data_IF_778554051057
#
_entry.id   IF_778554051057
#
_cell.length_a   1.000
_cell.length_b   1.000
_cell.length_c   1.000
_cell.angle_alpha   90.00
_cell.angle_beta   90.00
_cell.angle_gamma   90.00
#
_symmetry.space_group_name_H-M   'P 1'
#
loop_
_entity.id
_entity.type
_entity.pdbx_description
1 polymer ?
#
# COMPACT_ATOMS: atom_id res chain seq x y z
N UNK A 1 19.11 9.74 -16.88
CA UNK A 1 18.41 8.91 -15.91
C UNK A 1 17.09 9.12 -15.83
N UNK A 2 16.03 8.62 -16.25
CA UNK A 2 14.61 9.17 -15.66
C UNK A 2 14.25 8.66 -14.10
N UNK A 3 13.86 9.98 -13.21
CA UNK A 3 13.60 9.96 -11.89
C UNK A 3 12.18 9.40 -11.74
N UNK A 4 11.90 8.62 -10.89
CA UNK A 4 10.37 8.10 -10.39
C UNK A 4 9.54 9.46 -9.63
N UNK A 5 10.40 10.25 -8.74
CA UNK A 5 9.49 10.89 -7.86
C UNK A 5 9.27 12.53 -8.86
N UNK A 6 9.71 11.94 -10.17
CA UNK A 6 9.71 13.77 -10.61
C UNK A 6 8.37 13.36 -12.06
N UNK A 7 8.51 12.33 -12.31
CA UNK A 7 7.39 11.91 -13.90
C UNK A 7 7.06 10.43 -13.51
N UNK A 8 5.83 10.06 -13.40
CA UNK A 8 4.62 9.29 -13.50
C UNK A 8 4.34 8.75 -14.84
N UNK A 9 4.47 9.88 -15.69
CA UNK A 9 4.01 9.23 -17.12
C UNK A 9 4.18 8.50 -17.58
N UNK A 10 3.09 7.57 -18.16
CA UNK A 10 3.44 6.38 -19.24
C UNK A 10 3.68 6.51 -20.59
N UNK A 11 4.00 7.87 -20.89
CA UNK A 11 4.19 8.40 -22.48
C UNK A 11 5.87 8.07 -22.53
N UNK A 12 6.25 8.61 -21.52
CA UNK A 12 8.12 8.70 -21.74
C UNK A 12 8.35 7.35 -21.67
N UNK A 13 7.63 6.46 -20.87
CA UNK A 13 8.05 4.91 -20.73
C UNK A 13 8.02 4.33 -22.25
N UNK A 14 6.62 4.72 -22.62
CA UNK A 14 6.26 4.10 -24.27
C UNK A 14 6.87 4.49 -25.15
N UNK A 15 7.40 5.90 -25.32
CA UNK A 15 8.35 6.27 -26.13
C UNK A 15 9.76 5.66 -26.36
N UNK A 16 10.61 5.62 -24.63
CA UNK A 16 11.37 4.94 -24.84
C UNK A 16 11.15 3.61 -24.89
N UNK A 17 10.34 2.27 -25.37
CA UNK A 17 9.80 1.26 -26.11
C UNK A 17 9.72 1.07 -27.05
N UNK A 18 9.47 2.17 -27.80
CA UNK A 18 8.55 2.59 -28.89
C UNK A 18 10.61 2.99 -29.93
N UNK A 19 11.29 3.83 -29.58
CA UNK A 19 12.45 3.56 -29.43
C UNK A 19 13.78 2.59 -29.71
N UNK A 20 13.52 1.98 -28.67
CA UNK A 20 14.16 0.37 -28.38
C UNK A 20 13.14 -0.35 -29.73
N UNK A 21 12.44 0.04 -29.96
CA UNK A 21 11.98 -1.54 -30.57
C UNK A 21 12.42 -1.13 -32.28
N UNK A 22 12.39 0.45 -32.40
CA UNK A 22 13.02 0.90 -33.62
C UNK A 22 14.43 0.70 -33.74
N UNK A 23 14.69 1.01 -32.97
CA UNK A 23 16.61 0.56 -32.68
C UNK A 23 16.69 -0.86 -33.30
N UNK A 24 16.15 -1.61 -32.16
CA UNK A 24 16.47 -3.55 -32.88
C UNK A 24 15.92 -3.22 -34.18
N UNK A 25 14.90 -3.32 -34.81
CA UNK A 25 14.59 -3.12 -36.68
C UNK A 25 16.02 -2.83 -36.67
N UNK A 26 16.40 -1.54 -36.69
CA UNK A 26 17.04 -0.79 -37.91
C UNK A 26 18.34 -1.76 -37.31
N UNK A 27 18.41 -1.91 -36.70
CA UNK A 27 20.42 -3.21 -36.27
C UNK A 27 19.79 -4.59 -36.80
N UNK A 28 18.56 -5.14 -37.04
CA UNK A 28 18.24 -6.15 -37.85
C UNK A 28 18.27 -5.88 -38.96
N UNK A 29 17.96 -5.17 -39.77
CA UNK A 29 17.89 -4.71 -41.13
C UNK A 29 19.26 -4.52 -41.71
N UNK A 30 20.31 -3.54 -40.71
CA UNK A 30 21.84 -3.06 -41.26
C UNK A 30 22.72 -4.09 -40.52
N UNK A 31 22.40 -4.89 -39.73
CA UNK A 31 23.56 -5.74 -38.81
C UNK A 31 24.60 -6.66 -39.72
N UNK A 32 24.17 -6.91 -41.40
CA UNK A 32 25.33 -7.06 -42.17
C UNK A 32 26.46 -6.31 -42.68
N UNK A 33 25.77 -5.33 -43.08
CA UNK A 33 26.40 -4.13 -43.23
C UNK A 33 27.51 -3.18 -41.83
N UNK A 34 27.11 -3.53 -40.56
CA UNK A 34 27.59 -2.64 -39.68
C UNK A 34 28.64 -3.26 -38.90
N UNK A 35 29.86 -2.19 -39.19
CA UNK A 35 31.09 -2.43 -38.42
C UNK A 35 30.98 -2.94 -37.00
N UNK A 36 31.85 -3.95 -36.35
CA UNK A 36 31.63 -3.93 -34.56
C UNK A 36 31.53 -2.96 -33.73
N UNK A 37 32.28 -1.99 -33.88
CA UNK A 37 32.03 -0.99 -33.27
C UNK A 37 30.71 0.03 -33.09
N UNK A 38 30.18 0.17 -34.34
CA UNK A 38 28.88 0.24 -34.43
C UNK A 38 27.69 -0.59 -33.84
N UNK A 39 27.89 -1.74 -33.66
CA UNK A 39 26.94 -2.83 -33.65
C UNK A 39 27.08 -2.76 -31.93
N UNK A 40 28.26 -2.55 -31.58
CA UNK A 40 28.67 -2.26 -29.96
C UNK A 40 27.82 -1.59 -29.24
N UNK A 41 28.37 -0.09 -29.74
CA UNK A 41 27.33 1.09 -29.06
C UNK A 41 25.76 0.93 -29.15
N UNK A 42 24.94 0.64 -30.71
CA UNK A 42 23.64 0.34 -30.63
C UNK A 42 23.36 -0.82 -29.58
N UNK A 43 24.01 -1.73 -29.76
CA UNK A 43 23.98 -3.03 -28.39
C UNK A 43 23.76 -2.00 -26.70
N UNK A 44 24.70 -1.18 -26.52
CA UNK A 44 24.81 -0.35 -25.58
C UNK A 44 23.41 0.37 -25.35
N UNK A 45 23.40 0.99 -26.35
CA UNK A 45 22.17 2.35 -26.18
C UNK A 45 20.82 0.78 -26.03
N UNK A 46 20.78 0.06 -26.58
CA UNK A 46 19.43 -1.08 -26.80
C UNK A 46 19.74 -1.58 -25.09
N UNK A 47 21.02 -1.57 -24.64
CA UNK A 47 20.79 -2.27 -22.85
C UNK A 47 20.39 -0.54 -22.04
N UNK A 48 20.88 0.20 -22.19
CA UNK A 48 20.42 1.13 -21.30
C UNK A 48 18.73 1.85 -21.21
N UNK A 49 18.23 1.64 -22.78
CA UNK A 49 16.63 1.64 -22.88
C UNK A 49 15.86 1.07 -22.47
N UNK A 50 16.64 -0.25 -22.59
CA UNK A 50 15.81 -1.66 -21.73
C UNK A 50 15.99 -1.80 -20.39
N UNK A 51 17.53 -1.01 -20.21
CA UNK A 51 17.16 -1.15 -18.51
C UNK A 51 16.27 0.55 -17.82
N UNK A 52 16.16 1.54 -18.23
CA UNK A 52 15.28 2.44 -17.92
C UNK A 52 13.95 2.16 -18.16
N UNK A 53 13.65 0.88 -18.66
CA UNK A 53 12.02 0.90 -19.20
C UNK A 53 11.92 -0.07 -18.41
N UNK A 54 12.61 -0.93 -17.77
CA UNK A 54 12.77 -1.92 -16.92
C UNK A 54 12.72 -1.48 -15.34
N UNK A 55 13.22 -0.40 -14.94
CA UNK A 55 13.34 0.49 -13.52
C UNK A 55 11.72 1.45 -14.03
N UNK A 56 11.39 1.71 -14.49
CA UNK A 56 9.71 2.35 -14.65
C UNK A 56 8.87 1.34 -14.72
N UNK A 57 9.47 -0.34 -14.82
CA UNK A 57 7.84 -0.75 -14.88
C UNK A 57 8.07 -1.44 -12.87
N UNK A 58 9.26 -1.68 -12.79
CA UNK A 58 9.24 -2.20 -11.14
C UNK A 58 8.54 -0.88 -10.12
N UNK A 59 8.90 0.39 -10.72
CA UNK A 59 8.06 1.57 -10.22
C UNK A 59 6.54 2.04 -9.95
N UNK A 60 6.10 1.39 -11.38
CA UNK A 60 4.74 1.93 -11.54
C UNK A 60 4.21 0.48 -10.75
N UNK A 61 4.64 -0.94 -10.99
CA UNK A 61 4.33 -1.97 -9.99
C UNK A 61 4.19 -1.64 -8.71
N UNK A 62 4.93 -0.91 -7.55
CA UNK A 62 5.03 -0.48 -6.99
C UNK A 62 3.84 0.59 -6.15
N UNK A 63 3.89 1.37 -7.67
CA UNK A 63 2.79 2.73 -7.25
C UNK A 63 1.48 1.58 -7.22
N UNK A 64 1.09 1.05 -8.09
CA UNK A 64 0.07 0.48 -8.53
C UNK A 64 -0.25 -0.39 -6.77
N UNK A 65 0.48 -1.13 -6.07
CA UNK A 65 0.69 -1.79 -4.99
C UNK A 65 0.44 -0.85 -3.94
N UNK A 66 1.06 0.23 -3.71
CA UNK A 66 0.76 1.16 -2.83
C UNK A 66 -0.98 1.66 -2.71
N UNK A 67 -1.53 1.97 -4.30
CA UNK A 67 -2.78 2.65 -4.67
C UNK A 67 -3.60 1.21 -3.80
N UNK A 68 -3.58 0.33 -4.18
CA UNK A 68 -4.19 -0.72 -4.10
C UNK A 68 -4.29 -1.31 -2.58
N UNK A 69 -3.46 -0.76 -1.90
CA UNK A 69 -3.21 -1.07 -0.29
C UNK A 69 -4.26 0.04 0.16
N UNK A 70 -3.80 1.19 -0.19
CA UNK A 70 -4.69 2.67 0.05
C UNK A 70 -6.22 2.09 0.23
N UNK A 71 -6.43 1.77 -1.30
CA UNK A 71 -8.03 1.76 -1.37
C UNK A 71 -8.23 0.55 -0.52
N UNK A 72 -7.99 -0.95 -0.18
CA UNK A 72 -8.18 -1.60 0.64
C UNK A 72 -8.58 -0.97 2.24
N UNK A 73 -7.46 -0.27 2.91
CA UNK A 73 -7.54 0.56 3.84
C UNK A 73 -8.65 1.36 4.00
N UNK A 74 -9.17 1.79 3.08
CA UNK A 74 -10.21 2.88 3.48
C UNK A 74 -11.59 2.33 3.37
N UNK A 75 -11.82 0.97 2.81
CA UNK A 75 -12.72 0.14 2.52
C UNK A 75 -12.64 -0.70 4.03
N UNK A 76 -11.62 -1.40 4.73
CA UNK A 76 -11.75 -1.88 5.84
C UNK A 76 -12.19 -0.84 7.05
N UNK A 77 -11.72 0.44 6.76
CA UNK A 77 -11.96 1.30 7.58
C UNK A 77 -13.62 1.67 7.69
N UNK A 78 -14.11 1.85 6.65
CA UNK A 78 -15.55 2.20 6.05
C UNK A 78 -16.43 0.99 7.13
N UNK A 79 -16.36 -0.24 6.32
CA UNK A 79 -16.78 -1.37 6.89
C UNK A 79 -16.72 -1.67 8.52
N UNK A 80 -15.45 -1.11 8.87
CA UNK A 80 -15.16 -1.62 10.76
C UNK A 80 -15.62 -0.51 11.25
N UNK A 81 -16.48 0.89 11.07
CA UNK A 81 -16.52 1.54 11.25
C UNK A 81 -18.62 1.35 11.21
N UNK A 82 -19.10 0.86 9.94
CA UNK A 82 -20.64 -0.06 9.99
C UNK A 82 -20.69 -0.72 11.11
N UNK A 83 -19.62 -1.47 11.24
CA UNK A 83 -19.78 -2.45 11.66
C UNK A 83 -20.07 -2.25 13.35
N UNK A 84 -19.69 -1.26 13.66
CA UNK A 84 -19.53 -0.71 15.23
C UNK A 84 -20.64 0.14 14.90
N UNK A 85 -20.91 0.71 13.93
CA UNK A 85 -23.00 1.75 14.05
C UNK A 85 -23.83 0.63 14.27
N UNK A 86 -23.50 -0.82 13.61
CA UNK A 86 -24.89 -1.60 14.41
C UNK A 86 -24.88 -2.02 15.46
N UNK A 87 -23.14 -2.43 16.17
CA UNK A 87 -23.75 -2.90 17.76
C UNK A 87 -23.24 -2.36 18.84
N UNK A 88 -23.01 -0.84 18.72
CA UNK A 88 -23.39 -0.23 19.64
C UNK A 88 -24.27 0.89 19.06
N UNK A 89 -24.88 1.22 18.09
CA UNK A 89 -25.95 2.14 17.64
C UNK A 89 -24.84 3.68 17.23
N UNK A 90 -23.33 3.95 17.86
CA UNK A 90 -22.99 4.61 17.21
C UNK A 90 -21.02 4.74 16.97
N UNK A 91 -20.37 5.44 16.27
CA UNK A 91 -18.62 4.53 15.86
C UNK A 91 -17.76 4.80 17.28
N UNK A 92 -19.03 4.50 18.67
CA UNK A 92 -17.82 5.15 20.02
C UNK A 92 -17.62 3.63 20.26
N UNK A 93 -16.45 3.38 20.91
CA UNK A 93 -15.87 2.26 21.74
C UNK A 93 -16.25 3.34 23.50
N UNK A 94 -16.50 2.63 24.07
CA UNK A 94 -16.61 2.83 25.39
C UNK A 94 -15.48 2.21 26.15
N UNK A 95 -15.05 3.01 26.77
CA UNK A 95 -13.08 2.50 27.76
C UNK A 95 -14.04 2.35 28.73
N UNK A 96 -14.12 1.57 29.65
CA UNK A 96 -14.04 1.71 31.04
C UNK A 96 -12.55 1.96 31.69
N UNK A 97 -12.39 2.98 32.44
CA UNK A 97 -10.97 3.37 33.04
C UNK A 97 -11.06 3.09 34.43
N UNK A 98 -9.75 2.40 34.73
CA UNK A 98 -9.24 1.84 36.34
C UNK A 98 -10.32 2.46 37.46
N UNK A 99 -10.16 3.58 37.40
CA UNK A 99 -10.95 4.54 38.08
C UNK A 99 -12.65 4.41 38.27
N UNK A 100 -12.50 3.68 37.49
CA UNK A 100 -14.31 3.52 37.25
C UNK A 100 -15.39 4.62 36.39
N UNK A 101 -14.28 5.05 35.91
CA UNK A 101 -14.75 6.72 34.55
C UNK A 101 -15.15 6.06 33.85
N UNK A 102 -15.97 6.55 32.58
CA UNK A 102 -16.11 5.94 31.28
C UNK A 102 -15.50 7.32 30.18
N UNK A 103 -14.35 6.74 29.87
CA UNK A 103 -14.17 7.41 28.40
C UNK A 103 -14.97 7.01 27.09
N UNK A 104 -15.83 8.09 26.28
CA UNK A 104 -15.76 7.78 25.30
C UNK A 104 -14.90 8.09 24.46
N UNK A 105 -14.41 7.16 23.55
CA UNK A 105 -13.24 7.02 22.00
C UNK A 105 -13.99 7.41 20.81
N UNK A 106 -14.44 8.17 20.60
CA UNK A 106 -15.06 8.10 19.13
C UNK A 106 -14.02 7.80 17.64
N UNK A 107 -14.19 7.08 16.97
CA UNK A 107 -13.88 6.27 15.76
C UNK A 107 -14.12 7.35 14.59
N UNK A 108 -13.73 8.20 14.18
CA UNK A 108 -13.54 8.63 12.55
C UNK A 108 -12.94 7.64 11.65
N UNK A 109 -12.93 7.42 10.31
CA UNK A 109 -12.48 6.94 9.05
C UNK A 109 -11.00 7.63 9.28
N UNK A 110 -10.29 8.79 9.54
CA UNK A 110 -8.92 9.26 9.60
C UNK A 110 -8.30 8.38 10.98
N UNK A 111 -8.93 7.87 12.16
CA UNK A 111 -9.18 7.44 13.36
C UNK A 111 -8.33 5.88 12.96
N UNK A 112 -8.92 5.28 12.57
CA UNK A 112 -9.20 4.18 11.65
C UNK A 112 -7.87 3.34 11.15
N UNK A 113 -7.63 4.86 9.94
CA UNK A 113 -6.64 4.97 9.25
C UNK A 113 -5.59 4.88 9.56
N UNK A 114 -5.75 5.60 10.60
CA UNK A 114 -3.92 5.86 11.32
C UNK A 114 -3.66 4.98 12.24
N UNK A 115 -4.27 3.93 12.84
CA UNK A 115 -4.48 2.36 13.60
C UNK A 115 -4.02 1.74 12.65
N UNK A 116 -4.51 1.63 10.98
CA UNK A 116 -4.37 0.64 10.05
C UNK A 116 -3.08 1.11 9.57
N UNK A 117 -1.89 1.95 9.43
CA UNK A 117 -1.15 2.63 9.05
C UNK A 117 -0.05 1.92 10.09
N UNK A 118 -0.02 2.36 11.26
CA UNK A 118 0.66 1.63 12.23
C UNK A 118 0.64 0.22 12.46
N UNK A 119 -0.51 -0.72 12.33
CA UNK A 119 -0.13 -1.92 12.08
C UNK A 119 0.50 -2.37 11.11
N UNK A 120 0.68 -1.73 9.69
CA UNK A 120 1.48 -1.88 8.73
C UNK A 120 2.85 -1.29 8.73
N UNK A 121 2.96 -0.36 9.89
CA UNK A 121 4.32 -0.04 10.08
C UNK A 121 5.30 -1.24 11.17
N UNK A 122 4.58 -1.55 12.05
CA UNK A 122 4.72 -2.99 12.95
C UNK A 122 5.32 -3.95 11.88
N UNK A 123 3.98 -4.71 10.81
CA UNK A 123 4.48 -5.48 9.99
C UNK A 123 5.64 -5.16 9.02
N UNK A 124 6.06 -3.83 9.04
CA UNK A 124 7.54 -3.31 7.92
C UNK A 124 8.64 -3.83 8.72
N UNK A 125 8.39 -3.17 10.64
CA UNK A 125 9.61 -3.69 11.18
C UNK A 125 9.73 -4.89 11.44
N UNK A 126 8.77 -5.90 11.06
CA UNK A 126 9.30 -7.87 11.25
C UNK A 126 9.21 -8.11 10.60
N UNK A 127 8.95 -7.79 9.27
CA UNK A 127 9.56 -8.32 7.84
C UNK A 127 10.17 -8.05 6.95
N UNK A 128 10.35 -6.91 6.96
CA UNK A 128 10.86 -5.68 6.37
C UNK A 128 10.05 -6.09 4.86
N UNK A 129 10.39 -4.37 4.36
CA UNK A 129 9.61 -3.69 3.30
C UNK A 129 8.76 -4.14 2.52
N UNK A 130 9.99 -4.96 1.57
CA UNK A 130 9.15 -5.97 0.27
C UNK A 130 8.05 -6.96 0.95
N UNK A 131 8.54 -8.06 1.88
CA UNK A 131 7.65 -9.12 1.97
C UNK A 131 6.63 -8.39 2.90
N UNK A 132 6.71 -7.19 4.11
CA UNK A 132 5.64 -6.83 4.90
C UNK A 132 4.12 -6.16 3.65
N UNK A 133 4.47 -5.54 2.38
CA UNK A 133 3.77 -5.23 1.70
C UNK A 133 2.67 -6.35 1.04
N UNK A 134 3.11 -7.57 0.34
CA UNK A 134 2.43 -8.61 -0.12
C UNK A 134 2.00 -9.00 0.74
N UNK A 135 2.37 -9.14 2.30
CA UNK A 135 1.20 -9.87 3.27
C UNK A 135 0.24 -8.78 3.95
N UNK A 136 0.49 -7.34 3.64
CA UNK A 136 -0.34 -6.31 4.37
C UNK A 136 -1.63 -6.56 3.04
N UNK A 137 -1.24 -6.50 1.94
CA UNK A 137 -2.49 -6.79 0.65
C UNK A 137 -3.37 -8.35 0.43
N UNK A 138 -2.04 -9.19 0.80
CA UNK A 138 -2.97 -10.41 1.18
C UNK A 138 -3.77 -10.57 2.56
N UNK A 139 -3.56 -9.74 3.58
CA UNK A 139 -4.25 -9.92 4.59
C UNK A 139 -5.96 -8.80 4.19
N UNK A 140 -5.61 -7.68 3.94
CA UNK A 140 -6.17 -6.80 3.74
C UNK A 140 -7.15 -7.27 2.13
N UNK A 141 -7.13 -8.31 1.43
CA UNK A 141 -7.59 -8.97 0.40
C UNK A 141 -8.70 -9.59 1.07
N UNK A 142 -8.20 -10.69 1.81
CA UNK A 142 -8.61 -11.67 2.78
C UNK A 142 -9.77 -10.85 3.78
N UNK A 143 -9.81 -9.49 4.13
CA UNK A 143 -10.35 -9.11 5.15
C UNK A 143 -11.52 -8.58 4.65
N UNK A 144 -12.25 -8.35 3.90
CA UNK A 144 -12.87 -8.20 3.14
C UNK A 144 -14.28 -9.34 2.40
N UNK A 145 -15.28 -9.66 2.70
CA UNK A 145 -15.70 -10.27 1.89
C UNK A 145 -17.21 -9.23 1.11
N UNK A 146 -17.39 -9.80 -0.22
CA UNK A 146 -19.16 -9.44 -0.71
C UNK A 146 -19.32 -10.86 -1.43
N UNK A 147 -21.33 -9.98 -0.49
CA UNK A 147 -22.00 -11.02 -0.62
C UNK A 147 -23.37 -9.82 -1.19
N UNK A 148 -23.72 -10.06 -2.34
CA UNK A 148 -24.27 -9.28 -3.38
C UNK A 148 -23.38 -7.78 -3.55
N UNK A 149 -24.41 -7.01 -2.82
CA UNK A 149 -23.88 -5.37 -3.26
C UNK A 149 -23.41 -4.96 -1.96
N UNK A 150 -23.36 -5.58 -1.30
CA UNK A 150 -22.57 -5.00 0.10
C UNK A 150 -21.25 -5.58 0.46
N UNK A 151 -20.15 -5.12 1.11
CA UNK A 151 -18.74 -5.31 1.74
C UNK A 151 -19.06 -5.70 2.90
N UNK A 152 -18.06 -6.48 3.45
CA UNK A 152 -18.19 -6.89 4.89
C UNK A 152 -16.92 -7.17 5.25
N UNK A 153 -16.82 -7.21 6.87
CA UNK A 153 -15.39 -7.53 7.47
C UNK A 153 -15.84 -9.10 7.18
N UNK A 154 -14.74 -9.70 7.33
CA UNK A 154 -14.87 -11.48 7.40
C UNK A 154 -14.18 -11.72 8.67
N UNK A 155 -14.13 -12.86 9.26
CA UNK A 155 -13.52 -13.56 10.67
C UNK A 155 -12.14 -12.57 10.51
N UNK A 156 -10.98 -13.01 9.64
CA UNK A 156 -10.30 -11.92 9.77
C UNK A 156 -9.67 -10.31 9.81
N UNK A 157 -11.02 -9.57 9.06
CA UNK A 157 -10.47 -8.65 8.99
C UNK A 157 -11.58 -8.34 10.23
N UNK A 158 -12.33 -8.87 11.13
CA UNK A 158 -12.87 -8.89 12.77
C UNK A 158 -11.94 -8.76 13.44
N UNK A 159 -10.95 -9.63 13.51
CA UNK A 159 -9.93 -9.87 14.20
C UNK A 159 -8.97 -8.93 14.18
N UNK A 160 -8.70 -8.56 12.89
CA UNK A 160 -7.65 -7.42 12.66
C UNK A 160 -7.91 -6.22 13.63
N UNK A 161 -9.07 -5.76 13.41
CA UNK A 161 -9.72 -4.25 13.65
C UNK A 161 -10.08 -5.06 15.24
N UNK A 162 -10.92 -5.62 15.80
CA UNK A 162 -10.77 -5.90 17.49
C UNK A 162 -9.42 -5.93 18.39
N UNK A 163 -8.68 -6.16 17.54
CA UNK A 163 -6.67 -6.44 18.28
C UNK A 163 -6.32 -5.02 17.79
N UNK A 164 -6.56 -3.60 17.05
CA UNK A 164 -5.97 -2.70 16.86
C UNK A 164 -7.17 -1.76 17.80
N UNK A 165 -8.48 -2.17 17.61
CA UNK A 165 -9.29 -1.33 18.67
C UNK A 165 -8.69 -1.95 20.61
N UNK A 166 -8.22 -3.12 20.67
CA UNK A 166 -7.35 -3.53 21.86
C UNK A 166 -6.12 -2.88 22.15
N UNK A 167 -5.34 -2.60 21.40
CA UNK A 167 -4.05 -1.29 21.32
C UNK A 167 -4.62 -0.29 21.16
N UNK A 168 -5.74 0.45 20.82
CA UNK A 168 -5.63 1.86 21.04
C UNK A 168 -6.17 1.95 22.65
N UNK A 169 -6.88 0.84 22.95
CA UNK A 169 -7.58 1.31 24.13
C UNK A 169 -6.60 0.97 25.53
N UNK A 170 -5.80 -0.01 24.97
CA UNK A 170 -4.70 -0.59 26.02
C UNK A 170 -3.54 1.13 25.74
N UNK A 171 -3.10 1.54 24.93
CA UNK A 171 -2.62 2.82 24.65
C UNK A 171 -2.76 3.83 25.35
N UNK A 172 -4.68 4.19 25.10
CA UNK A 172 -5.58 5.19 25.78
C UNK A 172 -5.41 4.64 27.09
N UNK A 173 -5.62 3.67 28.04
CA UNK A 173 -5.06 2.98 29.56
C UNK A 173 -3.92 3.34 29.99
N UNK A 174 -3.19 3.45 29.17
CA UNK A 174 -1.51 3.27 29.53
C UNK A 174 -0.87 4.78 29.58
N UNK A 175 -1.64 6.12 28.21
CA UNK A 175 -1.46 7.60 28.41
C UNK A 175 -2.08 8.09 29.42
N UNK A 176 -3.03 7.12 29.96
CA UNK A 176 -3.57 7.41 31.47
C UNK A 176 -2.85 7.08 32.52
N UNK A 177 -2.15 6.15 32.73
CA UNK A 177 -1.73 5.70 33.41
C UNK A 177 -0.21 6.24 33.55
N UNK A 178 0.53 6.61 32.70
CA UNK A 178 1.63 7.58 32.73
C UNK A 178 1.71 8.88 33.00
N UNK A 179 0.48 9.34 33.16
CA UNK A 179 0.55 10.91 34.32
C UNK A 179 0.07 11.63 32.96
N UNK A 180 -1.19 12.39 33.14
CA UNK A 180 -2.15 14.26 32.79
C UNK A 180 -0.67 14.60 33.53
N UNK A 181 0.13 14.82 32.61
CA UNK A 181 1.14 16.28 32.93
C UNK A 181 1.20 16.91 31.27
N UNK A 182 0.23 17.21 30.40
CA UNK A 182 0.54 18.89 30.24
C UNK A 182 -0.53 19.57 29.66
#
# INVERSE_FOLDING_TARGET
MWNPEENDNIEDAAISARSLNELLDLMYISFKKMNHLQAERLLGLALNISSDISVWIDEEEKRRENNTIEIYRRRIAIAALERMKHKTGSNCVIVNMPDGDIHKIDFDEKSMLKLLMRFERQACSEYGISESTSFIRSTYMNSLDINGHTEYLTETGKLIVDELLGEAITWAKEKYFSGGIN
#
